data_IF_107217773496
#
_entry.id   IF_107217773496
#
_cell.length_a   1.000
_cell.length_b   1.000
_cell.length_c   1.000
_cell.angle_alpha   90.00
_cell.angle_beta   90.00
_cell.angle_gamma   90.00
#
_symmetry.space_group_name_H-M   'P 1'
#
loop_
_entity.id
_entity.type
_entity.pdbx_description
1 polymer ?
#
# COMPACT_ATOMS: atom_id res chain seq x y z
N UNK A 1 21.92 0.69 -5.87
CA UNK A 1 20.99 2.04 -5.78
C UNK A 1 19.58 2.10 -5.52
N UNK A 2 18.81 1.04 -5.89
CA UNK A 2 17.57 0.82 -5.16
C UNK A 2 17.00 1.14 -3.40
N UNK A 3 17.98 0.51 -2.71
CA UNK A 3 17.88 0.44 -1.18
C UNK A 3 17.98 1.95 -0.80
N UNK A 4 18.86 2.72 -1.46
CA UNK A 4 19.10 4.17 -0.97
C UNK A 4 18.10 4.92 -0.91
N UNK A 5 17.64 4.43 -2.64
CA UNK A 5 16.33 5.44 -2.71
C UNK A 5 15.31 5.71 -1.98
N UNK A 6 14.91 4.06 -1.40
CA UNK A 6 13.87 3.56 -0.62
C UNK A 6 13.87 4.38 0.44
N UNK A 7 14.94 3.93 1.27
CA UNK A 7 15.34 4.84 2.63
C UNK A 7 14.97 6.34 2.94
N UNK A 8 16.18 7.35 1.86
CA UNK A 8 15.56 8.41 1.54
C UNK A 8 14.31 8.30 1.20
N UNK A 9 13.34 7.99 0.06
CA UNK A 9 12.17 8.53 0.58
C UNK A 9 11.33 7.96 1.36
N UNK A 10 11.65 7.52 2.41
CA UNK A 10 10.36 7.10 3.57
C UNK A 10 10.86 8.00 4.82
N UNK A 11 12.59 8.86 4.36
CA UNK A 11 12.62 9.38 5.62
C UNK A 11 12.20 11.21 4.63
N UNK A 12 11.99 11.46 4.26
CA UNK A 12 11.50 12.57 3.06
C UNK A 12 10.01 12.56 2.96
N UNK A 13 9.33 11.29 3.04
CA UNK A 13 7.88 11.38 3.81
C UNK A 13 7.83 11.69 5.53
N UNK A 14 8.53 10.98 6.48
CA UNK A 14 8.25 11.11 7.33
C UNK A 14 8.21 12.67 7.86
N UNK A 15 9.25 13.48 7.32
CA UNK A 15 9.72 14.67 7.74
C UNK A 15 8.92 15.90 6.71
N UNK A 16 8.19 14.95 5.80
CA UNK A 16 7.13 16.01 4.86
C UNK A 16 6.00 16.71 5.40
N UNK A 17 5.41 17.44 5.17
CA UNK A 17 4.90 18.62 5.50
C UNK A 17 3.10 17.66 5.51
N UNK A 18 2.85 16.77 4.32
CA UNK A 18 1.68 15.87 4.58
C UNK A 18 1.26 15.24 5.66
N UNK A 19 0.00 15.34 5.95
CA UNK A 19 -0.47 14.90 7.54
C UNK A 19 -0.14 13.36 8.07
N UNK A 20 -0.13 13.00 9.31
CA UNK A 20 0.27 11.67 9.42
C UNK A 20 -1.04 11.15 8.59
N UNK A 21 -2.71 11.21 8.85
CA UNK A 21 -3.37 10.58 8.06
C UNK A 21 -3.64 10.53 6.87
N UNK A 22 -2.92 11.62 6.19
CA UNK A 22 -2.23 11.62 4.68
C UNK A 22 -1.76 10.40 4.84
N UNK A 23 -0.46 9.79 4.77
CA UNK A 23 0.10 9.09 4.93
C UNK A 23 -0.54 7.56 5.18
N UNK A 24 -0.77 7.90 6.08
CA UNK A 24 -1.65 6.40 6.81
C UNK A 24 -2.57 5.86 5.46
N UNK A 25 -3.34 6.88 4.89
CA UNK A 25 -4.45 6.61 3.95
C UNK A 25 -3.45 5.69 2.47
N UNK A 26 -2.41 6.84 2.09
CA UNK A 26 -2.04 6.43 1.64
C UNK A 26 -1.07 4.98 1.36
N UNK A 27 -0.29 4.14 2.83
CA UNK A 27 0.16 3.31 3.25
C UNK A 27 -1.09 2.40 3.41
N UNK A 28 -2.62 2.53 4.04
CA UNK A 28 -3.73 1.58 3.64
C UNK A 28 -4.48 1.17 1.98
N UNK A 29 -4.01 2.23 1.27
CA UNK A 29 -4.63 1.50 -0.04
C UNK A 29 -3.65 0.98 -0.81
N UNK A 30 -2.38 1.05 -0.33
CA UNK A 30 -1.06 0.85 -1.15
C UNK A 30 -0.76 -0.75 -0.54
N UNK A 31 -1.22 -0.62 0.60
CA UNK A 31 -1.41 -2.26 1.14
C UNK A 31 -2.55 -2.88 0.45
N UNK A 32 -4.12 -2.50 0.28
CA UNK A 32 -4.64 -3.19 -0.65
C UNK A 32 -4.06 -3.27 -2.23
N UNK A 33 -3.31 -2.32 -2.66
CA UNK A 33 -2.76 -2.18 -4.00
C UNK A 33 -1.78 -3.86 -4.05
N UNK A 34 -1.23 -3.51 -3.23
CA UNK A 34 -0.24 -4.95 -2.92
C UNK A 34 0.13 -6.25 -2.80
N UNK A 35 -1.11 -6.53 -2.02
CA UNK A 35 -1.74 -7.71 -1.79
C UNK A 35 -2.78 -8.26 -2.83
N UNK A 36 -3.64 -7.00 -3.46
CA UNK A 36 -4.51 -7.65 -5.14
C UNK A 36 -3.36 -8.21 -5.96
N UNK A 37 -3.93 -9.25 -6.38
CA UNK A 37 -3.15 -9.87 -7.86
C UNK A 37 -3.20 -9.06 -8.49
N UNK A 38 -1.82 -8.86 -9.70
CA UNK A 38 -2.12 -7.84 -10.52
C UNK A 38 -2.58 -7.94 -11.80
N UNK A 39 -2.98 -6.98 -12.41
CA UNK A 39 -4.17 -6.87 -13.61
C UNK A 39 -5.38 -7.44 -13.85
N UNK A 40 -6.09 -7.40 -12.13
CA UNK A 40 -6.88 -7.20 -11.74
C UNK A 40 -8.15 -6.24 -12.05
N UNK A 41 -9.08 -5.52 -12.52
CA UNK A 41 -10.44 -4.49 -12.12
C UNK A 41 -9.90 -3.79 -11.16
N UNK A 42 -9.88 -4.83 -10.10
CA UNK A 42 -9.68 -4.22 -8.68
C UNK A 42 -8.73 -3.49 -8.01
N UNK A 43 -7.60 -3.74 -8.51
CA UNK A 43 -6.09 -3.25 -8.72
C UNK A 43 -6.36 -2.35 -9.57
N UNK A 44 -6.59 -1.91 -10.28
CA UNK A 44 -6.94 -0.89 -11.25
C UNK A 44 -7.69 0.24 -10.41
N UNK A 45 -8.75 0.11 -10.00
CA UNK A 45 -9.67 0.74 -9.30
C UNK A 45 -8.99 1.69 -7.62
N UNK A 46 -8.70 0.76 -7.19
CA UNK A 46 -7.57 0.74 -5.91
C UNK A 46 -6.51 1.89 -6.56
N UNK A 47 -5.64 1.79 -7.66
CA UNK A 47 -5.14 2.48 -8.15
C UNK A 47 -5.31 4.18 -8.74
N UNK A 48 -6.53 3.87 -9.34
CA UNK A 48 -7.45 5.29 -9.77
C UNK A 48 -7.71 5.93 -8.34
N UNK A 49 -7.96 5.28 -7.43
CA UNK A 49 -8.63 5.84 -6.04
C UNK A 49 -7.36 6.84 -5.33
N UNK A 50 -6.07 6.37 -5.62
CA UNK A 50 -5.12 7.08 -5.03
C UNK A 50 -4.87 8.26 -5.55
N UNK A 51 -5.79 9.16 -6.89
CA UNK A 51 -5.67 10.38 -7.63
C UNK A 51 -6.84 11.05 -6.88
N UNK A 52 -7.81 10.65 -6.27
CA UNK A 52 -9.12 11.40 -5.76
C UNK A 52 -8.57 11.25 -4.32
N UNK A 53 -7.67 11.05 -3.69
CA UNK A 53 -7.55 11.44 -2.53
C UNK A 53 -6.34 12.24 -2.48
N UNK A 54 -6.14 13.09 -1.16
CA UNK A 54 -5.07 14.28 -1.39
C UNK A 54 -3.95 12.98 -0.37
N UNK A 55 -3.78 12.44 -0.72
CA UNK A 55 -2.41 11.05 -0.24
C UNK A 55 -0.75 11.35 -0.85
N UNK A 56 -0.06 11.07 0.09
CA UNK A 56 1.27 10.73 -0.33
C UNK A 56 1.43 9.49 -1.40
N UNK A 57 1.40 9.85 -3.19
CA UNK A 57 1.51 8.80 -3.72
C UNK A 57 2.97 8.41 -3.44
N UNK A 58 3.89 8.90 -3.27
CA UNK A 58 5.61 7.61 -3.22
C UNK A 58 5.21 6.91 -1.41
N UNK A 59 4.71 7.10 -0.58
CA UNK A 59 3.92 6.18 0.44
C UNK A 59 3.35 4.89 -0.02
N UNK A 60 2.33 5.49 -0.95
CA UNK A 60 1.38 4.80 -1.27
C UNK A 60 2.20 3.76 -2.39
N UNK A 61 3.30 3.98 -3.17
CA UNK A 61 4.12 3.24 -4.49
C UNK A 61 4.66 2.26 -3.51
N UNK A 62 5.60 2.82 -2.23
CA UNK A 62 7.00 1.93 -1.78
C UNK A 62 5.58 0.81 -0.10
N UNK A 63 4.49 1.56 0.00
CA UNK A 63 3.45 0.28 0.82
C UNK A 63 3.21 -0.50 -0.63
N UNK A 64 2.66 -0.53 -1.53
CA UNK A 64 2.37 -1.24 -2.87
C UNK A 64 3.45 -2.29 -2.83
N UNK A 65 4.85 -1.56 -2.99
CA UNK A 65 5.62 -2.56 -3.31
C UNK A 65 6.28 -3.65 -2.27
N UNK A 66 6.11 -2.90 -1.25
CA UNK A 66 6.45 -3.60 0.09
C UNK A 66 5.42 -4.97 0.49
N UNK A 67 4.16 -4.45 0.55
CA UNK A 67 3.11 -5.66 0.43
C UNK A 67 3.28 -6.73 -0.57
N UNK A 68 3.53 -6.10 -1.87
CA UNK A 68 3.63 -7.10 -2.94
C UNK A 68 4.72 -8.62 -2.98
N UNK A 69 5.61 -7.70 -2.62
CA UNK A 69 6.70 -8.82 -1.56
C UNK A 69 6.70 -9.80 -0.78
N UNK A 70 5.52 -9.86 0.12
CA UNK A 70 4.93 -9.92 1.25
C UNK A 70 3.59 -10.77 0.72
N UNK A 71 3.11 -10.01 -0.33
CA UNK A 71 1.51 -10.58 -0.56
C UNK A 71 1.37 -12.65 -0.17
N UNK A 72 2.35 -12.88 -0.63
CA UNK A 72 1.93 -15.00 -0.53
C UNK A 72 1.51 -15.23 0.88
N UNK A 73 1.97 -13.82 2.20
CA UNK A 73 1.80 -14.51 3.33
C UNK A 73 0.09 -14.25 4.10
N UNK A 74 -0.53 -13.49 2.82
CA UNK A 74 -1.55 -12.90 2.93
C UNK A 74 -2.74 -13.97 1.78
N UNK A 75 -1.70 -14.37 0.85
CA UNK A 75 -2.68 -15.65 0.19
C UNK A 75 -3.34 -17.13 0.74
N UNK A 76 -2.10 -17.18 2.25
CA UNK A 76 -2.10 -18.03 3.08
C UNK A 76 -3.58 -18.15 3.91
N UNK A 77 -3.93 -17.00 4.13
CA UNK A 77 -5.25 -16.64 4.88
C UNK A 77 -6.28 -16.15 3.92
N UNK A 78 -5.87 -15.29 2.64
CA UNK A 78 -6.83 -14.85 1.93
C UNK A 78 -7.48 -16.41 1.06
N UNK A 79 -6.49 -17.43 0.31
CA UNK A 79 -7.17 -18.72 -0.07
C UNK A 79 -8.52 -19.50 0.19
N UNK A 80 -8.14 -19.47 1.33
CA UNK A 80 -9.23 -20.60 2.48
C UNK A 80 -10.48 -19.31 2.12
N UNK A 81 -10.47 -18.31 2.96
CA UNK A 81 -11.53 -17.02 2.79
C UNK A 81 -12.44 -17.23 1.51
N UNK A 82 -11.90 -17.22 0.22
CA UNK A 82 -12.27 -16.97 -1.03
C UNK A 82 -13.04 -18.45 -1.38
N UNK A 83 -12.16 -19.58 -1.38
CA UNK A 83 -12.77 -20.58 -1.55
C UNK A 83 -13.83 -21.43 -0.32
N UNK A 84 -14.20 -20.62 0.78
CA UNK A 84 -14.97 -20.72 1.55
C UNK A 84 -16.53 -20.14 1.04
N UNK A 85 -16.39 -19.16 0.40
CA UNK A 85 -17.11 -18.11 -0.62
C UNK A 85 -17.74 -18.48 -1.63
N UNK A 86 -16.63 -19.06 -2.07
CA UNK A 86 -17.10 -19.42 -3.39
C UNK A 86 -17.71 -20.85 -3.47
N UNK A 87 -17.42 -21.74 -2.11
CA UNK A 87 -17.87 -22.90 -2.15
C UNK A 87 -19.57 -23.09 -1.64
N UNK A 88 -19.70 -21.72 -1.01
CA UNK A 88 -20.98 -21.72 -0.35
C UNK A 88 -22.56 -22.09 -1.20
N UNK A 89 -22.94 -22.94 -0.70
CA UNK A 89 -24.20 -23.22 -1.19
C UNK A 89 -25.28 -22.16 -0.74
N UNK A 90 -25.47 -20.96 0.09
CA UNK A 90 -26.48 -20.24 0.71
C UNK A 90 -25.62 -18.70 -0.63
N UNK A 91 -24.46 -18.88 -1.13
CA UNK A 91 -24.21 -18.10 -2.01
C UNK A 91 -24.08 -17.80 -3.59
N UNK A 92 -24.65 -19.96 -3.96
CA UNK A 92 -24.64 -20.43 -5.34
C UNK A 92 -25.21 -19.45 -5.71
N UNK A 93 -26.43 -19.10 -5.97
CA UNK A 93 -27.28 -17.81 -6.60
C UNK A 93 -27.24 -16.39 -6.76
N UNK A 94 -26.16 -15.86 -5.59
CA UNK A 94 -25.42 -14.49 -5.68
C UNK A 94 -24.56 -14.50 -6.68
N UNK A 95 -23.59 -15.91 -6.67
CA UNK A 95 -22.52 -15.68 -7.48
C UNK A 95 -22.99 -16.21 -9.20
N UNK A 96 -23.99 -16.70 -9.31
CA UNK A 96 -24.43 -17.25 -10.52
C UNK A 96 -24.96 -15.44 -11.21
N UNK A 97 -25.90 -15.12 -10.37
CA UNK A 97 -25.97 -13.13 -10.95
C UNK A 97 -24.31 -12.48 -11.47
N UNK A 98 -23.93 -12.12 -10.34
CA UNK A 98 -22.40 -11.54 -10.36
C UNK A 98 -21.69 -11.92 -11.66
N UNK A 99 -22.06 -13.58 -11.93
CA UNK A 99 -20.89 -13.93 -13.34
C UNK A 99 -21.25 -13.65 -14.35
N UNK A 100 -23.23 -13.70 -14.80
CA UNK A 100 -23.89 -13.12 -15.51
C UNK A 100 -23.02 -11.86 -15.96
N UNK A 101 -22.59 -10.74 -15.53
CA UNK A 101 -22.22 -9.30 -15.74
C UNK A 101 -21.00 -9.47 -16.23
N UNK A 102 -21.09 -8.71 -17.40
CA UNK A 102 -19.49 -8.28 -18.55
C UNK A 102 -18.42 -8.45 -18.07
N UNK A 103 -18.58 -7.35 -16.86
CA UNK A 103 -17.40 -6.61 -15.87
C UNK A 103 -16.65 -7.86 -15.16
N UNK A 104 -16.91 -8.85 -14.84
CA UNK A 104 -16.77 -9.62 -14.04
C UNK A 104 -15.18 -10.64 -14.49
N UNK A 105 -15.04 -10.99 -15.66
CA UNK A 105 -13.80 -11.68 -16.41
C UNK A 105 -12.61 -10.54 -15.78
N UNK A 106 -12.87 -9.48 -15.87
CA UNK A 106 -11.48 -8.04 -15.18
C UNK A 106 -11.45 -8.24 -13.81
N UNK A 107 -12.09 -8.35 -13.04
CA UNK A 107 -12.59 -8.55 -11.84
C UNK A 107 -11.24 -9.92 -11.54
N UNK A 108 -11.43 -10.55 -12.13
CA UNK A 108 -11.26 -12.12 -11.81
C UNK A 108 -11.93 -12.53 -9.95
N UNK A 109 -12.80 -12.31 -9.38
CA UNK A 109 -13.48 -13.05 -8.40
C UNK A 109 -13.35 -14.40 -8.12
N UNK A 110 -13.54 -15.08 -9.07
CA UNK A 110 -13.64 -16.49 -9.29
C UNK A 110 -12.80 -16.62 -8.53
N UNK A 111 -11.47 -16.12 -8.73
CA UNK A 111 -9.87 -16.38 -8.14
C UNK A 111 -10.27 -16.77 -6.25
N UNK A 112 -9.98 -17.43 -5.81
CA UNK A 112 -10.04 -17.92 -4.49
C UNK A 112 -8.95 -17.13 -3.81
N UNK A 113 -7.88 -16.31 -4.01
CA UNK A 113 -6.74 -15.79 -3.68
C UNK A 113 -7.26 -14.28 -3.96
N UNK A 114 -7.86 -13.69 -5.38
CA UNK A 114 -8.31 -12.52 -5.53
C UNK A 114 -9.41 -12.33 -4.80
N UNK A 115 -10.51 -12.96 -4.49
CA UNK A 115 -11.40 -12.84 -3.82
C UNK A 115 -11.33 -13.16 -2.08
N UNK A 116 -10.43 -13.36 -1.86
CA UNK A 116 -9.96 -13.81 -0.16
C UNK A 116 -9.08 -12.63 0.17
N UNK A 117 -7.95 -12.03 -0.64
CA UNK A 117 -7.12 -11.03 0.08
C UNK A 117 -7.79 -9.55 -0.08
N UNK A 118 -8.62 -9.44 -1.39
CA UNK A 118 -9.61 -8.44 -1.66
C UNK A 118 -10.31 -8.16 -0.07
N UNK A 119 -11.10 -9.34 0.41
CA UNK A 119 -11.81 -9.26 1.99
C UNK A 119 -10.79 -9.05 3.02
N UNK A 120 -9.51 -9.56 3.07
CA UNK A 120 -8.64 -8.94 3.75
C UNK A 120 -8.05 -8.21 3.72
N UNK A 121 -8.08 -7.27 2.27
CA UNK A 121 -7.64 -5.77 2.13
C UNK A 121 -8.81 -5.33 3.33
N UNK A 122 -9.89 -5.15 2.57
CA UNK A 122 -11.17 -4.64 3.32
C UNK A 122 -11.04 -4.98 5.08
N UNK A 123 -10.93 -5.61 5.48
CA UNK A 123 -11.04 -5.85 6.86
C UNK A 123 -9.89 -5.13 7.60
N UNK A 124 -8.34 -5.46 6.83
CA UNK A 124 -7.53 -5.01 7.47
C UNK A 124 -6.93 -3.43 7.21
N UNK A 125 -7.98 -2.80 6.06
CA UNK A 125 -7.95 -1.30 5.92
C UNK A 125 -8.03 -0.59 7.26
N UNK A 126 -8.84 -0.56 7.55
CA UNK A 126 -9.21 0.42 8.71
C UNK A 126 -8.25 0.34 9.96
N UNK A 127 -8.11 -1.00 10.14
CA UNK A 127 -7.07 -1.57 11.10
C UNK A 127 -5.64 -0.68 10.87
N UNK A 128 -5.26 -1.00 9.79
CA UNK A 128 -4.24 -0.65 8.96
C UNK A 128 -3.76 1.20 8.87
N UNK A 129 -4.85 1.50 8.74
CA UNK A 129 -4.79 3.37 8.95
C UNK A 129 -4.93 3.66 9.91
N UNK A 130 -5.22 3.42 10.92
CA UNK A 130 -5.43 3.98 12.45
C UNK A 130 -3.81 3.64 13.12
N UNK A 131 -3.65 2.33 12.97
CA UNK A 131 -1.91 1.71 13.34
C UNK A 131 -1.12 2.58 12.86
N UNK A 132 -1.35 3.28 11.33
CA UNK A 132 -0.33 3.90 10.48
C UNK A 132 -0.21 5.49 11.34
N UNK A 133 -1.53 5.74 11.26
CA UNK A 133 -1.88 7.37 11.82
C UNK A 133 -0.87 7.29 13.12
N UNK A 134 -1.09 6.26 13.96
CA UNK A 134 -0.60 6.24 15.07
C UNK A 134 0.60 6.38 15.59
N UNK A 135 1.21 5.80 14.71
CA UNK A 135 2.61 5.53 14.70
C UNK A 135 3.40 6.83 14.18
N UNK A 136 2.96 7.03 12.69
CA UNK A 136 3.41 8.44 11.99
C UNK A 136 3.27 9.52 13.34
N UNK A 137 2.10 9.52 14.21
CA UNK A 137 2.29 10.68 14.87
C UNK A 137 3.17 10.71 16.12
N UNK A 138 3.27 9.20 16.89
CA UNK A 138 4.50 8.41 17.91
C UNK A 138 5.59 9.85 17.46
N UNK A 139 6.12 8.77 16.07
CA UNK A 139 7.15 9.30 15.60
C UNK A 139 7.53 11.22 15.41
N UNK A 140 6.51 11.69 14.93
CA UNK A 140 6.81 13.02 14.86
C UNK A 140 6.63 13.53 15.88
N UNK A 141 6.32 13.23 17.49
CA UNK A 141 6.18 14.01 18.46
C UNK A 141 7.28 13.57 19.17
N UNK A 142 7.97 12.54 19.36
CA UNK A 142 9.07 12.26 20.44
C UNK A 142 10.61 12.18 19.37
N UNK A 143 10.26 11.54 17.76
CA UNK A 143 11.70 11.06 17.50
C UNK A 143 12.44 12.29 16.38
N UNK A 144 11.14 13.26 15.43
CA UNK A 144 11.39 14.02 15.20
C UNK A 144 12.41 15.15 15.27
N UNK A 145 12.52 15.61 16.46
CA UNK A 145 13.78 16.44 17.43
C UNK A 145 14.84 15.85 17.58
N UNK A 146 15.11 14.38 17.93
CA UNK A 146 16.18 13.48 18.26
C UNK A 146 16.60 13.04 17.03
N UNK A 147 16.07 12.83 15.60
CA UNK A 147 16.75 12.50 14.47
C UNK A 147 17.25 13.88 13.74
N UNK A 148 16.59 15.01 13.83
CA UNK A 148 17.26 16.45 13.05
C UNK A 148 19.07 16.30 14.06
N UNK A 149 19.31 15.93 15.14
CA UNK A 149 20.29 15.91 15.60
C UNK A 149 21.04 15.12 15.31
N UNK A 150 20.89 13.98 14.73
CA UNK A 150 21.53 13.14 14.21
C UNK A 150 22.28 12.90 13.06
N UNK A 151 23.38 12.54 13.01
CA UNK A 151 24.90 12.37 11.49
C UNK A 151 23.85 11.74 10.49
N UNK A 152 23.10 10.93 10.53
CA UNK A 152 22.43 9.86 9.59
C UNK A 152 21.57 10.99 8.75
N UNK A 153 21.03 12.02 9.61
CA UNK A 153 19.77 12.85 7.73
C UNK A 153 21.02 14.10 7.77
N UNK A 154 22.29 14.41 7.89
CA UNK A 154 23.18 15.61 7.42
C UNK A 154 24.03 14.26 6.04
N UNK A 155 24.14 12.68 6.19
CA UNK A 155 24.81 12.09 5.50
C UNK A 155 24.05 11.69 3.96
N UNK A 156 22.82 11.93 4.68
CA UNK A 156 21.81 11.47 3.30
C UNK A 156 21.12 12.65 2.81
N UNK A 157 21.56 14.22 3.32
CA UNK A 157 21.01 15.14 2.90
C UNK A 157 22.57 15.45 1.59
N UNK A 158 23.55 14.95 2.27
CA UNK A 158 24.75 14.99 1.19
C UNK A 158 24.80 14.28 -0.05
N UNK A 159 24.25 13.21 0.30
CA UNK A 159 24.27 11.97 -0.77
C UNK A 159 23.19 12.46 -1.81
N UNK A 160 22.16 13.31 -1.12
CA UNK A 160 21.58 13.79 -2.30
C UNK A 160 22.02 15.34 -2.77
N UNK A 161 22.77 16.00 -2.42
CA UNK A 161 23.13 17.26 -2.92
C UNK A 161 24.18 16.30 -4.14
N UNK A 162 25.45 15.32 -3.76
CA UNK A 162 25.90 15.00 -4.53
C UNK A 162 25.77 14.36 -5.92
N UNK A 163 24.74 13.43 -5.67
CA UNK A 163 23.84 13.23 -6.83
C UNK A 163 23.32 14.15 -8.20
N UNK A 164 22.68 15.25 -7.45
CA UNK A 164 22.25 16.32 -8.23
C UNK A 164 23.46 16.77 -8.97
N UNK A 165 24.83 17.60 -7.72
CA UNK A 165 25.72 18.03 -8.58
C UNK A 165 26.64 17.28 -9.71
N UNK A 166 26.34 16.19 -9.76
CA UNK A 166 26.97 14.86 -10.96
C UNK A 166 25.81 15.39 -12.13
N UNK A 167 24.85 15.25 -11.91
CA UNK A 167 23.74 14.92 -12.87
C UNK A 167 23.52 16.62 -13.65
N UNK A 168 23.81 17.88 -12.79
CA UNK A 168 24.08 19.35 -13.66
C UNK A 168 25.64 19.83 -13.73
N UNK A 169 26.38 19.26 -13.51
CA UNK A 169 27.76 19.54 -13.47
C UNK A 169 29.10 18.75 -13.94
N UNK A 170 28.63 17.76 -14.77
CA UNK A 170 29.15 16.96 -15.66
C UNK A 170 28.77 16.84 -16.77
#
# INVERSE_FOLDING_TARGET
>A
MFFVSALKSILQLLHSNNSPRQISLAIALGFILGISPKGTLGALVIFLILFFFKVNFSAAILSATFFSLIAGLFDIIGGPIGYALLSADFLYSFWRAVYNLPIIPWTKFYNTIVLGNFLVGLILFYPLLRLVELLVGIYRREFARRLEKTRLLKIIKMISLYNLYEKFGG
#
